data_IF_897342968752
#
_entry.id   IF_897342968752
#
_cell.length_a   1.000
_cell.length_b   1.000
_cell.length_c   1.000
_cell.angle_alpha   90.00
_cell.angle_beta   90.00
_cell.angle_gamma   90.00
#
_symmetry.space_group_name_H-M   'P 1'
#
loop_
_entity.id
_entity.type
_entity.pdbx_description
1 polymer ?
#
# COMPACT_ATOMS: atom_id res chain seq x y z
N UNK A 1 -12.49 3.65 20.51
CA UNK A 1 -11.65 5.19 19.61
C UNK A 1 -10.85 4.69 19.03
N UNK A 2 -11.05 4.28 17.27
CA UNK A 2 -10.41 3.89 16.49
C UNK A 2 -9.37 4.97 16.00
N UNK A 3 -8.50 5.54 16.31
CA UNK A 3 -7.55 6.19 16.67
C UNK A 3 -6.91 6.24 15.48
N UNK A 4 -7.51 6.07 13.71
CA UNK A 4 -7.19 5.78 12.44
C UNK A 4 -6.41 7.18 11.84
N UNK A 5 -4.89 6.89 11.08
CA UNK A 5 -4.43 8.00 10.86
C UNK A 5 -5.33 8.46 10.33
N UNK A 6 -5.46 9.76 9.85
CA UNK A 6 -5.78 10.73 8.79
C UNK A 6 -4.96 11.12 7.70
N UNK A 7 -5.13 10.98 6.60
CA UNK A 7 -4.28 11.30 5.10
C UNK A 7 -5.15 12.53 4.81
N UNK A 8 -4.45 13.62 5.10
CA UNK A 8 -5.03 15.13 3.89
C UNK A 8 -4.91 15.04 2.38
N UNK A 9 -5.05 15.64 1.64
CA UNK A 9 -5.20 15.90 0.17
C UNK A 9 -4.29 16.74 0.04
N UNK A 10 -3.48 16.48 -1.11
CA UNK A 10 -2.30 17.31 -1.80
C UNK A 10 -1.27 17.22 -0.61
N UNK A 11 -1.16 16.68 0.33
CA UNK A 11 -0.24 16.71 0.95
C UNK A 11 1.11 15.20 0.52
N UNK A 12 2.67 15.38 1.01
CA UNK A 12 3.47 14.67 0.61
C UNK A 12 3.15 13.08 1.17
N UNK A 13 2.11 12.85 2.16
CA UNK A 13 1.89 11.78 3.24
C UNK A 13 1.20 11.12 1.86
N UNK A 14 -0.43 12.05 1.54
CA UNK A 14 -0.78 11.09 0.24
C UNK A 14 -0.40 10.55 -1.11
N UNK A 15 0.66 11.33 -1.11
CA UNK A 15 2.03 10.33 -2.70
C UNK A 15 2.24 9.81 -2.12
N UNK A 16 2.64 9.26 -0.27
CA UNK A 16 3.27 8.33 0.07
C UNK A 16 2.10 6.96 -0.20
N UNK A 17 1.34 7.31 -0.07
CA UNK A 17 0.33 6.03 0.09
C UNK A 17 0.45 4.52 -1.37
N UNK A 18 0.34 5.09 -2.14
CA UNK A 18 0.79 4.55 -2.93
C UNK A 18 2.18 3.43 -3.31
N UNK A 19 3.23 4.07 -3.17
CA UNK A 19 4.66 3.38 -2.74
C UNK A 19 4.12 2.56 -1.41
N UNK A 20 3.58 2.92 -0.44
CA UNK A 20 3.35 2.07 0.96
C UNK A 20 2.62 1.00 0.62
N UNK A 21 1.48 0.94 -0.02
CA UNK A 21 0.34 0.01 -0.30
C UNK A 21 1.17 -0.64 -1.28
N UNK A 22 2.27 -0.27 -2.28
CA UNK A 22 3.01 -1.45 -3.10
C UNK A 22 3.69 -2.18 -2.49
N UNK A 23 4.57 -1.95 -1.26
CA UNK A 23 5.26 -2.65 -0.78
C UNK A 23 4.09 -3.97 0.23
N UNK A 24 3.02 -3.53 0.94
CA UNK A 24 2.15 -4.33 1.60
C UNK A 24 1.92 -5.39 0.39
N UNK A 25 1.04 -5.62 -0.93
CA UNK A 25 0.59 -5.89 -1.91
C UNK A 25 2.09 -7.10 -1.97
N UNK A 26 2.93 -6.25 -2.35
CA UNK A 26 4.21 -7.45 -2.61
C UNK A 26 4.86 -8.53 -1.74
N UNK A 27 4.65 -8.01 -0.12
CA UNK A 27 4.82 -8.60 0.76
C UNK A 27 3.41 -9.88 1.05
N UNK A 28 2.63 -9.37 0.71
CA UNK A 28 1.26 -10.28 0.54
C UNK A 28 1.23 -11.32 -0.47
N UNK A 29 1.71 -11.10 -1.47
CA UNK A 29 1.78 -12.03 -2.69
C UNK A 29 3.25 -13.07 -2.53
N UNK A 30 5.00 -12.43 -1.87
CA UNK A 30 6.12 -13.23 -2.25
C UNK A 30 5.86 -13.11 -0.65
N UNK A 31 6.00 -13.58 0.18
CA UNK A 31 6.34 -13.57 1.72
C UNK A 31 7.28 -13.77 2.09
N UNK A 32 8.19 -14.54 1.64
CA UNK A 32 9.40 -14.89 1.51
C UNK A 32 10.32 -14.27 1.48
N UNK A 33 10.23 -13.02 0.04
CA UNK A 33 10.79 -12.39 -0.47
C UNK A 33 10.70 -11.16 0.14
N UNK A 34 9.69 -10.46 0.06
CA UNK A 34 9.05 -9.45 0.35
C UNK A 34 8.23 -8.72 1.58
N UNK A 35 8.18 -9.84 2.48
CA UNK A 35 7.53 -9.32 3.93
C UNK A 35 7.88 -8.31 4.45
N UNK A 36 6.90 -7.22 4.25
CA UNK A 36 6.67 -5.88 4.93
C UNK A 36 6.29 -5.53 6.64
N UNK A 37 5.87 -6.25 7.65
CA UNK A 37 5.05 -6.45 8.76
C UNK A 37 4.80 -4.97 8.95
N UNK A 38 5.71 -3.75 9.04
CA UNK A 38 5.35 -2.69 9.08
C UNK A 38 4.66 -1.56 8.05
N UNK A 39 4.59 -2.10 7.04
CA UNK A 39 3.43 -1.67 5.80
C UNK A 39 2.14 -2.21 6.16
N UNK A 40 2.52 -3.11 6.56
CA UNK A 40 1.13 -4.19 6.85
C UNK A 40 0.47 -3.44 7.58
N UNK A 41 0.91 -3.24 9.31
CA UNK A 41 0.33 -2.75 10.31
C UNK A 41 0.26 -0.81 10.32
N UNK A 42 1.00 0.05 9.40
CA UNK A 42 0.46 1.25 8.93
C UNK A 42 -0.58 1.38 8.58
N UNK A 43 -0.55 0.49 6.97
CA UNK A 43 -1.80 0.39 6.28
C UNK A 43 -3.38 0.30 6.92
N UNK A 44 -3.45 -0.91 7.80
CA UNK A 44 -4.78 -1.25 8.42
C UNK A 44 -4.68 0.10 9.90
N UNK A 45 -3.86 1.10 9.89
CA UNK A 45 -4.42 2.19 10.76
C UNK A 45 -4.50 3.40 10.48
N UNK A 46 -4.67 2.87 8.61
CA UNK A 46 -4.78 4.48 7.71
C UNK A 46 -6.08 4.62 7.50
N UNK A 47 -6.53 5.63 7.78
CA UNK A 47 -7.98 6.15 7.15
C UNK A 47 -7.88 6.50 5.98
N UNK A 48 -7.85 5.31 5.02
CA UNK A 48 -7.75 5.39 3.38
C UNK A 48 -8.43 4.31 2.83
N UNK A 49 -9.19 4.95 1.35
CA UNK A 49 -9.54 3.81 0.85
C UNK A 49 -9.21 3.55 -0.05
N UNK A 50 -8.75 2.22 0.39
CA UNK A 50 -7.71 1.35 -0.86
C UNK A 50 -8.51 0.67 -2.18
N UNK A 51 -9.32 0.62 -2.19
CA UNK A 51 -10.50 -0.24 -2.84
C UNK A 51 -10.06 0.28 -4.71
N UNK A 52 -9.86 1.33 -4.76
CA UNK A 52 -9.36 2.22 -6.06
C UNK A 52 -7.81 1.40 -6.16
N UNK A 53 -7.19 1.16 -5.64
CA UNK A 53 -5.41 1.13 -5.63
C UNK A 53 -5.67 -0.72 -5.78
N UNK A 54 -6.30 -1.42 -5.22
CA UNK A 54 -6.86 -2.98 -5.30
C UNK A 54 -7.10 -3.02 -6.16
N UNK A 55 -7.80 -2.64 -7.48
CA UNK A 55 -8.35 -2.79 -8.50
C UNK A 55 -6.92 -2.69 -9.68
N UNK A 56 -6.51 -1.46 -9.54
CA UNK A 56 -5.00 -1.32 -10.29
C UNK A 56 -4.06 -2.29 -10.05
N UNK A 57 -3.63 -2.76 -8.79
CA UNK A 57 -2.95 -3.97 -8.00
C UNK A 57 -3.65 -5.54 -8.66
N UNK A 58 -4.78 -5.38 -9.39
CA UNK A 58 -5.15 -6.59 -9.49
C UNK A 58 -4.67 -6.57 -11.00
N UNK A 59 -4.50 -5.61 -11.64
CA UNK A 59 -3.55 -5.77 -13.09
C UNK A 59 -2.96 -6.30 -13.21
N UNK A 60 -2.06 -6.95 -14.09
CA UNK A 60 -1.05 -7.39 -14.38
C UNK A 60 -0.13 -6.72 -14.97
N UNK A 61 -0.04 -5.05 -14.78
CA UNK A 61 0.73 -3.90 -15.19
C UNK A 61 1.21 -3.76 -14.34
N UNK A 62 0.66 -3.48 -12.94
CA UNK A 62 1.20 -3.18 -11.29
C UNK A 62 2.08 -4.25 -11.06
N UNK A 63 1.94 -5.82 -11.49
CA UNK A 63 2.53 -6.65 -10.86
C UNK A 63 3.95 -7.13 -11.60
N UNK A 64 3.95 -6.39 -12.63
CA UNK A 64 5.99 -6.09 -12.89
C UNK A 64 6.41 -5.05 -12.89
N UNK A 65 5.68 -3.81 -12.47
CA UNK A 65 6.05 -2.72 -12.16
C UNK A 65 6.88 -2.44 -10.54
N UNK A 66 5.78 -3.68 -9.84
CA UNK A 66 6.78 -3.50 -8.33
C UNK A 66 8.04 -4.48 -7.90
N UNK A 67 8.78 -4.81 -9.76
CA UNK A 67 9.58 -6.11 -9.59
C UNK A 67 10.83 -5.59 -10.52
N UNK A 68 10.57 -4.05 -10.67
CA UNK A 68 11.73 -3.21 -10.96
C UNK A 68 12.72 -2.46 -10.89
N UNK A 69 12.22 -2.17 -9.61
CA UNK A 69 12.74 -1.54 -8.43
C UNK A 69 13.93 -1.92 -7.40
#
# INVERSE_FOLDING_TARGET
MDDKLQIRPGTAQETLIIPLYARKKCGEKFPELYADPAAAEICDRLDYDFSELDKKYDTALYEFGALEG
#
